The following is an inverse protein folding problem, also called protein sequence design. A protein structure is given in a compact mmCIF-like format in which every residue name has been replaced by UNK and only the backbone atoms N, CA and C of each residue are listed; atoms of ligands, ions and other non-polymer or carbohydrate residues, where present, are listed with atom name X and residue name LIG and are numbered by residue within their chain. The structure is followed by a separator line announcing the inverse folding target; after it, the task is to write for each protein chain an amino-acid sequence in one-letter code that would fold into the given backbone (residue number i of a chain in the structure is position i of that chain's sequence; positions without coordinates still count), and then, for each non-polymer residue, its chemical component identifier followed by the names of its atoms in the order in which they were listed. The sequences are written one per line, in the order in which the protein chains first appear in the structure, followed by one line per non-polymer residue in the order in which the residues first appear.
data_IF_947200538729
#
_entry.id   IF_947200538729
#
_cell.length_a   1.000
_cell.length_b   1.000
_cell.length_c   1.000
_cell.angle_alpha   90.00
_cell.angle_beta   90.00
_cell.angle_gamma   90.00
#
_symmetry.space_group_name_H-M   'P 1'
#
loop_
_entity.id
_entity.type
_entity.pdbx_description
1 polymer ?
#
# COMPACT_ATOMS: atom_id res chain seq x y z
N UNK A 1 -36.25 -10.07 3.48
CA UNK A 1 -35.79 -9.79 2.41
C UNK A 1 -34.17 -9.06 1.85
N UNK A 2 -33.62 -10.16 1.37
CA UNK A 2 -32.10 -10.03 2.11
C UNK A 2 -31.59 -8.72 0.88
N UNK A 3 -31.52 -7.73 1.12
CA UNK A 3 -30.47 -7.01 0.31
C UNK A 3 -28.88 -6.87 0.36
N UNK A 4 -28.63 -8.13 -0.65
CA UNK A 4 -27.43 -7.89 -1.18
C UNK A 4 -27.10 -6.87 -2.26
N UNK A 5 -25.89 -6.09 -1.68
CA UNK A 5 -25.04 -4.95 -2.39
C UNK A 5 -24.18 -5.87 -2.98
N UNK A 6 -24.62 -5.95 -4.50
CA UNK A 6 -23.35 -6.22 -5.39
C UNK A 6 -22.11 -5.12 -5.61
N UNK A 7 -20.88 -5.52 -5.07
CA UNK A 7 -19.91 -4.51 -5.99
C UNK A 7 -19.48 -5.00 -7.25
N UNK A 8 -19.42 -4.34 -7.96
CA UNK A 8 -18.76 -4.27 -9.58
C UNK A 8 -17.95 -5.04 -9.37
N UNK A 9 -17.29 -6.03 -9.79
CA UNK A 9 -15.91 -7.22 -9.80
C UNK A 9 -15.32 -6.20 -11.05
N UNK A 10 -14.41 -5.20 -10.42
CA UNK A 10 -13.03 -4.88 -11.56
C UNK A 10 -11.90 -5.62 -11.47
N UNK A 11 -11.62 -5.64 -12.43
CA UNK A 11 -10.34 -6.48 -12.81
C UNK A 11 -9.36 -6.51 -12.04
N UNK A 12 -9.06 -4.94 -11.60
CA UNK A 12 -8.33 -4.49 -10.89
C UNK A 12 -8.19 -4.59 -8.98
N UNK A 13 -9.23 -5.66 -8.53
CA UNK A 13 -9.18 -6.12 -7.27
C UNK A 13 -8.17 -6.63 -6.85
N UNK A 14 -6.41 -6.00 -6.86
CA UNK A 14 -5.69 -6.71 -6.19
C UNK A 14 -6.37 -7.61 -5.29
N UNK A 15 -6.25 -8.61 -5.07
CA UNK A 15 -6.19 -9.16 -3.88
C UNK A 15 -5.12 -8.61 -2.34
N UNK A 16 -5.62 -8.01 -1.32
CA UNK A 16 -4.78 -7.59 -0.22
C UNK A 16 -3.25 -7.96 -0.22
N UNK A 17 -2.79 -9.39 -0.46
CA UNK A 17 -1.42 -9.72 -0.77
C UNK A 17 -0.78 -9.24 -1.80
N UNK A 18 -1.74 -8.93 -2.91
CA UNK A 18 -0.95 -8.52 -4.71
C UNK A 18 -0.54 -6.63 -4.36
N UNK A 19 -1.66 -5.95 -3.33
CA UNK A 19 -1.75 -4.83 -3.54
C UNK A 19 0.19 -4.67 -2.18
N UNK A 20 0.49 -5.62 -1.46
CA UNK A 20 1.19 -5.24 -0.56
C UNK A 20 2.47 -5.97 -1.05
N UNK A 21 2.50 -6.63 -2.28
CA UNK A 21 3.80 -7.22 -2.79
C UNK A 21 4.24 -5.70 -3.91
N UNK A 22 3.45 -5.21 -4.26
CA UNK A 22 3.55 -4.04 -5.17
C UNK A 22 4.22 -3.00 -4.49
N UNK A 23 3.01 -2.49 -3.43
CA UNK A 23 4.20 -1.80 -2.20
C UNK A 23 5.23 -2.23 -1.86
N UNK A 24 5.50 -3.59 -1.47
CA UNK A 24 7.04 -3.96 -1.13
C UNK A 24 8.13 -3.39 -1.99
N UNK A 25 7.57 -3.42 -3.63
CA UNK A 25 8.35 -3.39 -4.46
C UNK A 25 8.78 -1.92 -4.85
N UNK A 26 7.88 -1.06 -4.42
CA UNK A 26 7.80 0.11 -4.46
C UNK A 26 9.13 1.25 -3.34
N UNK A 27 8.73 0.30 -2.05
CA UNK A 27 9.42 0.70 -0.92
C UNK A 27 10.21 0.08 -0.99
N UNK A 28 11.07 -0.81 -1.73
CA UNK A 28 12.47 -1.28 -1.86
C UNK A 28 12.95 -0.53 -3.11
N UNK A 29 12.28 0.52 -4.20
CA UNK A 29 12.68 1.21 -4.92
C UNK A 29 13.39 2.14 -4.02
N UNK A 30 12.08 3.22 -3.58
CA UNK A 30 12.57 4.22 -2.66
C UNK A 30 13.86 4.13 -1.67
N UNK A 31 14.05 2.68 -1.01
CA UNK A 31 15.21 2.35 -0.14
C UNK A 31 16.33 2.37 -0.66
N UNK A 32 16.36 1.92 -2.37
CA UNK A 32 17.84 2.50 -3.56
C UNK A 32 17.94 3.74 -3.62
N UNK A 33 17.24 4.22 -3.92
CA UNK A 33 17.11 5.20 -3.63
C UNK A 33 17.49 6.64 -2.58
N UNK A 34 17.36 6.09 -1.84
CA UNK A 34 18.00 6.91 -0.13
C UNK A 34 19.20 6.28 0.29
N UNK A 35 19.90 5.13 -1.15
CA UNK A 35 21.15 4.91 -0.59
C UNK A 35 20.91 3.87 0.94
N UNK A 36 19.87 2.99 1.28
CA UNK A 36 19.83 1.84 2.20
C UNK A 36 19.46 2.91 3.93
N UNK A 37 19.25 4.23 3.46
CA UNK A 37 18.35 4.70 4.78
C UNK A 37 16.99 4.12 4.75
N UNK A 38 16.60 3.53 5.85
CA UNK A 38 14.87 3.12 5.85
C UNK A 38 14.44 4.00 6.11
N UNK A 39 14.83 5.47 7.34
CA UNK A 39 13.92 6.45 7.47
C UNK A 39 13.70 7.05 6.52
N UNK A 40 14.76 7.97 5.76
CA UNK A 40 14.25 8.41 4.87
C UNK A 40 13.03 8.00 3.56
N UNK A 41 13.45 6.69 3.42
CA UNK A 41 12.40 6.01 2.39
C UNK A 41 11.41 5.45 2.96
N UNK A 42 11.53 5.31 4.37
CA UNK A 42 9.70 5.45 5.06
C UNK A 42 9.08 7.05 5.08
N UNK A 43 9.80 8.10 5.19
CA UNK A 43 9.02 8.92 4.63
C UNK A 43 8.09 9.94 3.84
N UNK A 44 9.55 8.78 2.60
CA UNK A 44 8.91 9.25 0.92
C UNK A 44 7.68 8.25 0.96
N UNK A 45 7.74 7.27 1.50
CA UNK A 45 6.54 6.43 1.22
C UNK A 45 5.26 6.90 1.82
N UNK A 46 5.50 7.48 3.00
CA UNK A 46 4.37 8.29 3.97
C UNK A 46 4.33 9.36 3.07
N UNK A 47 4.26 10.15 2.16
CA UNK A 47 4.35 11.53 1.67
C UNK A 47 3.31 11.01 0.29
N UNK A 48 3.87 10.20 -0.13
CA UNK A 48 3.42 9.57 -1.44
C UNK A 48 2.04 8.96 -0.81
N UNK A 49 1.97 7.72 -0.23
CA UNK A 49 0.92 7.44 0.03
C UNK A 49 -0.16 8.43 0.65
N UNK A 50 -0.15 9.25 1.33
CA UNK A 50 -1.13 10.37 1.66
C UNK A 50 -1.81 10.70 -0.26
N UNK A 51 -0.81 11.66 -0.87
CA UNK A 51 -1.30 11.77 -2.05
C UNK A 51 -2.18 10.89 -3.22
N UNK A 52 -1.47 9.43 -3.38
CA UNK A 52 -1.85 8.72 -3.87
C UNK A 52 -3.37 7.95 -3.40
N UNK A 53 -3.53 7.87 -1.91
CA UNK A 53 -4.35 7.17 -1.29
C UNK A 53 -4.09 5.84 -1.30
N UNK A 54 -2.75 5.20 -1.28
CA UNK A 54 -2.59 4.42 -1.23
C UNK A 54 -2.78 2.96 0.06
N UNK A 55 -3.08 3.88 1.36
CA UNK A 55 -3.52 3.04 2.32
C UNK A 55 -5.14 3.82 2.18
N UNK A 56 -6.23 3.04 1.71
CA UNK A 56 -7.29 3.25 1.92
C UNK A 56 -8.14 1.98 2.56
N UNK A 57 -9.72 2.14 3.08
CA UNK A 57 -10.63 1.04 3.35
C UNK A 57 -9.90 -0.20 4.24
N UNK A 58 -8.88 -0.80 4.05
CA UNK A 58 -8.87 -1.77 5.31
C UNK A 58 -7.32 -2.32 5.16
N UNK A 59 -5.84 -1.52 4.89
CA UNK A 59 -5.01 -1.43 5.04
C UNK A 59 -4.31 -0.21 5.53
N UNK A 60 -3.64 -0.15 6.51
CA UNK A 60 -3.07 1.76 6.77
C UNK A 60 -1.67 1.50 6.71
N UNK A 61 -1.01 2.50 7.02
CA UNK A 61 0.21 2.91 6.35
C UNK A 61 1.29 1.77 8.33
N UNK A 62 0.29 2.27 8.96
CA UNK A 62 1.08 1.16 10.17
C UNK A 62 0.92 -0.52 9.89
N UNK A 63 -0.32 -0.57 9.23
CA UNK A 63 -0.20 -2.29 9.07
C UNK A 63 1.07 -2.62 7.88
N UNK A 64 1.79 -1.98 7.40
CA UNK A 64 2.56 -1.82 6.40
C UNK A 64 3.95 -1.80 7.21
N UNK A 65 3.79 -1.17 7.94
CA UNK A 65 5.26 -0.69 8.91
C UNK A 65 5.51 -2.07 9.99
N UNK A 66 4.75 -2.42 10.11
CA UNK A 66 4.24 -3.60 11.37
C UNK A 66 4.66 -5.40 10.52
N UNK A 67 3.99 -5.26 9.10
CA UNK A 67 4.53 -6.42 8.54
C UNK A 67 5.89 -6.48 7.79
N UNK A 68 7.00 -4.93 8.18
CA UNK A 68 8.18 -4.98 7.70
C UNK A 68 9.16 -5.53 8.38
#
# INVERSE_FOLDING_TARGET
MIHLRYSKWTPFSLTDDKRLEEMFSFFSYLLIQSNGDVEDALQWLEELSKEYKIFEDNFSFSDFVDEL
#
